data_IF_987559501292
#
_entry.id   IF_987559501292
#
_cell.length_a   1.000
_cell.length_b   1.000
_cell.length_c   1.000
_cell.angle_alpha   90.00
_cell.angle_beta   90.00
_cell.angle_gamma   90.00
#
_symmetry.space_group_name_H-M   'P 1'
#
loop_
_entity.id
_entity.type
_entity.pdbx_description
1 polymer ?
#
# COMPACT_ATOMS: atom_id res chain seq x y z
N UNK A 1 -0.40 16.57 2.26
CA UNK A 1 -1.44 16.43 1.35
C UNK A 1 -1.72 15.21 0.89
N UNK A 2 -0.45 14.09 0.38
CA UNK A 2 -0.32 13.03 0.14
C UNK A 2 -0.94 12.23 1.54
N UNK A 3 -1.02 12.55 2.41
CA UNK A 3 -1.60 11.48 3.93
C UNK A 3 -2.86 11.95 4.19
N UNK A 4 -3.24 12.71 3.61
CA UNK A 4 -4.99 13.05 3.33
C UNK A 4 -5.25 12.04 2.45
N UNK A 5 -4.66 11.72 1.24
CA UNK A 5 -4.78 11.11 0.44
C UNK A 5 -4.60 9.52 0.16
N UNK A 6 -3.58 8.91 1.30
CA UNK A 6 -3.33 7.97 1.81
C UNK A 6 -3.79 7.65 2.97
N UNK A 7 -4.23 8.64 4.33
CA UNK A 7 -5.08 8.25 5.15
C UNK A 7 -6.44 8.31 5.14
N UNK A 8 -7.12 9.05 4.41
CA UNK A 8 -8.43 8.70 3.96
C UNK A 8 -8.76 7.89 2.75
N UNK A 9 -7.85 7.03 2.16
CA UNK A 9 -7.68 6.52 1.03
C UNK A 9 -7.02 4.86 1.29
N UNK A 10 -6.37 4.36 2.69
CA UNK A 10 -5.76 2.94 3.28
C UNK A 10 -6.60 2.58 4.14
N UNK A 11 -7.84 2.42 3.11
CA UNK A 11 -8.57 1.39 3.12
C UNK A 11 -8.14 -0.16 3.08
N UNK A 12 -7.44 -0.25 4.51
CA UNK A 12 -6.92 -1.68 4.19
C UNK A 12 -8.42 -2.11 4.83
N UNK A 13 -8.47 -3.27 4.35
CA UNK A 13 -9.73 -4.30 4.27
C UNK A 13 -9.09 -5.30 4.43
N UNK A 14 -9.56 -6.42 5.57
CA UNK A 14 -9.06 -8.00 5.29
C UNK A 14 -10.00 -8.35 4.06
N UNK A 15 -9.31 -8.66 3.26
CA UNK A 15 -9.95 -9.09 1.77
C UNK A 15 -9.26 -11.12 1.85
N UNK A 16 -10.40 -12.14 2.01
CA UNK A 16 -10.23 -13.27 1.52
C UNK A 16 -9.64 -13.66 0.06
N UNK A 17 -7.94 -13.66 -0.02
CA UNK A 17 -7.99 -13.79 -1.56
C UNK A 17 -7.76 -15.13 -1.61
N UNK A 18 -8.02 -15.61 -3.22
CA UNK A 18 -7.68 -17.36 -3.61
C UNK A 18 -6.36 -16.56 -4.44
N UNK A 19 -5.66 -17.81 -4.34
CA UNK A 19 -4.42 -17.84 -5.04
C UNK A 19 -4.77 -17.66 -6.35
N UNK A 20 -4.77 -16.49 -7.34
CA UNK A 20 -4.35 -16.46 -8.77
C UNK A 20 -3.18 -15.27 -8.91
N UNK A 21 -2.05 -15.82 -9.85
CA UNK A 21 -0.94 -14.96 -9.94
C UNK A 21 -0.82 -13.49 -9.29
N UNK A 22 0.23 -13.29 -9.13
CA UNK A 22 0.87 -12.15 -8.54
C UNK A 22 1.76 -11.48 -9.30
N UNK A 23 1.47 -10.07 -9.49
CA UNK A 23 2.17 -9.17 -10.78
C UNK A 23 3.32 -8.26 -9.44
N UNK A 24 4.41 -9.21 -9.48
CA UNK A 24 5.47 -8.23 -8.53
C UNK A 24 6.22 -6.88 -8.99
N UNK A 25 6.06 -5.88 -8.73
CA UNK A 25 6.86 -4.96 -9.32
C UNK A 25 8.02 -4.04 -8.28
N UNK A 26 9.00 -4.29 -8.58
CA UNK A 26 10.43 -3.53 -7.66
C UNK A 26 10.45 -2.37 -8.08
N UNK A 27 10.95 -1.34 -7.23
CA UNK A 27 11.42 0.11 -7.27
C UNK A 27 12.75 0.25 -7.19
N UNK A 28 12.94 0.46 -8.59
CA UNK A 28 14.61 1.13 -8.66
C UNK A 28 14.24 2.61 -8.98
N UNK A 29 14.02 3.00 -7.57
CA UNK A 29 14.16 4.52 -7.59
C UNK A 29 13.23 5.46 -9.14
N UNK A 30 11.85 5.47 -8.95
CA UNK A 30 11.11 6.49 -9.91
C UNK A 30 10.50 5.31 -11.15
N UNK A 31 11.41 4.37 -11.38
CA UNK A 31 10.83 3.67 -12.79
C UNK A 31 9.24 3.05 -12.71
N UNK A 32 8.76 2.53 -11.92
CA UNK A 32 7.14 1.82 -12.00
C UNK A 32 6.34 3.03 -12.23
N UNK A 33 6.20 3.98 -11.50
CA UNK A 33 5.48 5.45 -11.62
C UNK A 33 4.71 5.34 -12.91
N UNK A 34 5.65 6.14 -14.43
CA UNK A 34 5.28 6.09 -15.38
C UNK A 34 4.78 4.99 -15.73
N UNK A 35 5.13 3.47 -15.96
CA UNK A 35 4.40 2.63 -16.45
C UNK A 35 3.20 2.29 -15.71
N UNK A 36 3.20 2.16 -14.66
CA UNK A 36 1.09 2.54 -14.04
C UNK A 36 0.73 3.61 -14.21
N UNK A 37 0.87 4.83 -14.50
CA UNK A 37 0.32 6.07 -15.05
C UNK A 37 0.08 5.74 -16.55
N UNK A 38 0.87 4.88 -17.45
CA UNK A 38 1.18 4.29 -18.51
C UNK A 38 -0.04 3.20 -19.07
N UNK A 39 0.02 2.54 -18.45
CA UNK A 39 -1.16 1.22 -18.17
C UNK A 39 -2.06 1.32 -18.58
N UNK A 40 -3.15 0.90 -19.29
CA UNK A 40 -4.21 0.87 -19.64
C UNK A 40 -4.92 0.36 -18.28
N UNK A 41 -6.75 1.17 -17.93
CA UNK A 41 -7.28 0.73 -16.75
C UNK A 41 -7.88 -1.07 -17.51
N UNK A 42 -7.49 -1.19 -18.66
CA UNK A 42 -8.54 -2.83 -18.60
C UNK A 42 -7.16 -3.76 -18.14
N UNK A 43 -5.94 -3.36 -18.53
CA UNK A 43 -4.70 -4.07 -18.45
C UNK A 43 -4.71 -3.89 -16.95
N UNK A 44 -5.10 -2.80 -16.48
CA UNK A 44 -5.10 -3.24 -14.28
C UNK A 44 -5.77 -4.26 -14.27
N UNK A 45 -7.25 -3.81 -14.52
CA UNK A 45 -8.76 -4.38 -14.03
C UNK A 45 -8.59 -6.14 -14.43
N UNK A 46 -7.36 -6.43 -15.42
CA UNK A 46 -7.26 -7.94 -15.35
C UNK A 46 -6.05 -8.40 -14.71
N UNK A 47 -5.77 -7.92 -14.05
CA UNK A 47 -4.48 -8.04 -12.83
C UNK A 47 -5.01 -8.69 -11.46
N UNK A 48 -4.52 -10.29 -11.16
CA UNK A 48 -5.46 -10.04 -9.93
C UNK A 48 -5.11 -9.31 -8.38
N UNK A 49 -4.03 -9.37 -8.53
CA UNK A 49 -3.37 -8.76 -7.47
C UNK A 49 -2.16 -8.10 -7.94
N UNK A 50 -1.72 -7.16 -7.05
CA UNK A 50 -0.32 -6.25 -7.34
C UNK A 50 0.88 -6.53 -6.05
N UNK A 51 1.78 -7.03 -5.77
CA UNK A 51 2.65 -6.83 -4.37
C UNK A 51 3.91 -5.97 -5.09
N UNK A 52 3.89 -4.38 -4.66
CA UNK A 52 4.96 -3.57 -4.97
C UNK A 52 5.55 -2.99 -3.86
N UNK A 53 6.76 -2.63 -4.06
CA UNK A 53 7.41 -1.34 -2.89
C UNK A 53 7.66 0.19 -4.08
N UNK A 54 6.94 0.95 -3.32
CA UNK A 54 6.96 2.45 -3.48
C UNK A 54 7.87 3.27 -2.63
N UNK A 55 8.87 4.06 -3.60
CA UNK A 55 9.61 5.09 -3.45
C UNK A 55 9.54 6.70 -3.66
N UNK A 56 9.40 7.23 -2.10
CA UNK A 56 9.45 8.47 -2.08
C UNK A 56 7.88 9.10 -1.54
N UNK A 57 7.85 10.04 -1.17
CA UNK A 57 6.68 10.62 -0.15
C UNK A 57 6.21 12.36 -0.36
N UNK A 58 7.28 12.54 -1.37
CA UNK A 58 6.94 14.89 -1.94
C UNK A 58 6.79 14.81 -3.36
N UNK A 59 6.86 13.32 -4.52
CA UNK A 59 6.55 13.32 -5.68
C UNK A 59 5.07 13.06 -6.07
N UNK A 60 4.42 14.24 -6.62
CA UNK A 60 2.87 14.10 -6.88
C UNK A 60 2.77 12.85 -7.55
N UNK A 61 3.65 12.68 -8.87
CA UNK A 61 2.99 11.37 -9.35
C UNK A 61 2.87 10.25 -8.42
N UNK A 62 2.94 9.72 -6.92
CA UNK A 62 2.69 9.32 -6.17
C UNK A 62 1.43 9.03 -6.12
N UNK A 63 0.94 10.38 -5.68
CA UNK A 63 -0.88 10.18 -5.20
C UNK A 63 -1.28 9.94 -6.60
N UNK A 64 -0.99 10.25 -7.63
CA UNK A 64 -1.67 9.78 -9.06
C UNK A 64 -1.60 8.85 -9.55
N UNK A 65 -0.53 7.52 -9.27
CA UNK A 65 -0.76 6.38 -8.99
C UNK A 65 -1.20 5.49 -8.15
N UNK A 66 -1.36 5.82 -7.20
CA UNK A 66 -2.35 5.62 -5.93
C UNK A 66 -3.89 5.96 -6.65
N UNK A 67 -3.73 7.02 -6.84
CA UNK A 67 -5.83 7.42 -7.25
C UNK A 67 -5.70 6.46 -8.48
N UNK A 68 -4.92 5.88 -9.64
CA UNK A 68 -5.02 5.30 -10.66
C UNK A 68 -5.15 3.65 -10.22
N UNK A 69 -4.42 3.40 -9.08
CA UNK A 69 -4.75 2.11 -8.82
C UNK A 69 -6.15 1.41 -7.95
N UNK A 70 -6.17 2.56 -7.59
CA UNK A 70 -7.63 2.56 -6.52
C UNK A 70 -8.85 2.17 -7.13
N UNK A 71 -9.18 2.45 -8.49
CA UNK A 71 -10.39 2.18 -9.55
C UNK A 71 -10.51 0.90 -9.65
N UNK A 72 -9.25 -0.10 -9.42
CA UNK A 72 -9.02 -1.74 -9.53
C UNK A 72 -8.57 -2.65 -8.85
N UNK A 73 -8.02 -1.98 -7.91
CA UNK A 73 -7.66 -2.07 -6.56
C UNK A 73 -8.38 -1.98 -4.93
N UNK A 74 -7.87 -2.92 -4.13
CA UNK A 74 -8.17 -2.39 -3.16
C UNK A 74 -6.91 -2.79 -2.17
N UNK A 75 -6.25 -2.01 -1.47
CA UNK A 75 -5.33 -1.93 -0.70
C UNK A 75 -5.24 -2.96 0.40
N UNK A 76 -4.81 -4.22 0.50
CA UNK A 76 -4.86 -5.43 1.40
C UNK A 76 -3.87 -5.06 2.43
N UNK A 77 -2.61 -4.73 2.38
CA UNK A 77 -1.25 -4.63 3.16
C UNK A 77 -0.80 -2.97 2.70
N UNK A 78 0.25 -2.98 4.01
CA UNK A 78 0.76 -1.86 3.83
C UNK A 78 1.87 -2.13 4.70
N UNK A 79 2.89 -1.76 4.59
CA UNK A 79 4.51 -2.03 5.35
C UNK A 79 5.25 -1.47 4.87
N UNK A 80 5.64 -0.13 6.12
CA UNK A 80 6.78 0.57 5.79
C UNK A 80 8.44 0.04 5.97
N UNK A 81 8.98 0.60 4.83
CA UNK A 81 10.16 -0.41 4.80
C UNK A 81 11.17 -0.01 5.92
N UNK A 82 11.84 -0.85 6.63
CA UNK A 82 12.53 -0.03 8.07
C UNK A 82 13.89 0.44 7.75
N UNK A 83 14.36 0.10 6.47
CA UNK A 83 15.64 1.32 6.43
C UNK A 83 15.32 2.18 6.09
N UNK A 84 14.24 2.38 5.52
CA UNK A 84 13.79 4.49 5.20
C UNK A 84 12.61 4.83 6.40
N UNK A 85 13.18 4.57 7.28
CA UNK A 85 12.45 5.00 8.47
C UNK A 85 12.68 6.93 8.73
N UNK A 86 12.02 7.29 8.29
CA UNK A 86 13.11 8.88 8.32
C UNK A 86 11.53 10.00 9.33
N UNK A 87 11.94 11.24 9.87
CA UNK A 87 11.13 12.14 10.17
C UNK A 87 10.83 12.75 9.05
N UNK A 88 11.51 13.04 8.32
CA UNK A 88 10.95 14.13 7.04
C UNK A 88 10.30 13.66 5.94
N UNK A 89 9.77 12.08 5.86
CA UNK A 89 8.87 11.98 5.48
C UNK A 89 7.19 12.20 5.96
N UNK A 90 7.41 13.44 7.17
CA UNK A 90 6.70 13.13 7.66
C UNK A 90 5.19 13.73 6.87
N UNK A 91 3.89 13.18 7.02
CA UNK A 91 3.34 12.13 7.82
C UNK A 91 3.34 10.88 7.71
N UNK A 92 4.36 10.63 6.50
CA UNK A 92 4.81 9.08 6.89
C UNK A 92 5.44 8.82 7.52
N UNK A 93 5.83 7.50 7.96
CA UNK A 93 6.94 7.22 8.75
C UNK A 93 8.37 6.85 8.33
N UNK A 94 7.93 6.25 7.10
CA UNK A 94 9.57 6.14 6.23
C UNK A 94 9.24 6.29 4.47
N UNK A 95 10.02 6.82 3.71
CA UNK A 95 10.20 7.01 2.22
C UNK A 95 10.01 6.07 1.31
N UNK A 96 10.61 4.58 1.70
CA UNK A 96 9.74 3.44 1.17
C UNK A 96 8.89 2.87 1.94
N UNK A 97 7.81 2.01 0.92
CA UNK A 97 6.89 1.00 1.77
C UNK A 97 6.15 0.17 0.69
N UNK A 98 6.33 -0.74 0.95
CA UNK A 98 5.56 -2.05 0.10
C UNK A 98 4.29 -2.18 0.18
N UNK A 99 3.29 -2.22 -0.71
CA UNK A 99 2.31 -2.54 -0.72
C UNK A 99 1.70 -3.68 -1.31
N UNK A 100 0.08 -4.26 -1.05
CA UNK A 100 -0.40 -5.30 -1.50
C UNK A 100 -1.58 -4.85 -2.21
N UNK A 101 -1.76 -4.90 -3.30
CA UNK A 101 -3.02 -4.27 -3.99
C UNK A 101 -3.73 -5.79 -4.27
N UNK A 102 -5.27 -5.92 -4.29
CA UNK A 102 -6.21 -7.12 -5.09
C UNK A 102 -6.99 -6.01 -5.69
N UNK A 103 -7.40 -6.70 -6.51
CA UNK A 103 -8.85 -6.37 -7.71
C UNK A 103 -9.81 -7.43 -6.86
N UNK A 104 -11.31 -6.89 -7.04
CA UNK A 104 -12.56 -7.66 -6.50
C UNK A 104 -12.67 -8.73 -7.21
N UNK A 105 -12.15 -9.03 -7.98
CA UNK A 105 -12.25 -10.37 -8.55
C UNK A 105 -11.89 -11.85 -7.99
N UNK A 106 -11.22 -11.49 -7.01
CA UNK A 106 -10.63 -12.35 -5.99
C UNK A 106 -10.90 -12.31 -4.34
N UNK A 107 -11.49 -11.44 -4.16
CA UNK A 107 -12.05 -11.16 -2.69
C UNK A 107 -13.47 -10.13 -2.62
N UNK A 108 -14.21 -10.52 -1.23
CA UNK A 108 -15.12 -9.36 -0.70
C UNK A 108 -14.36 -8.49 0.42
N UNK A 109 -14.94 -7.89 0.38
CA UNK A 109 -14.69 -7.11 1.90
C UNK A 109 -15.57 -7.09 2.72
N UNK A 110 -15.29 -7.83 3.97
CA UNK A 110 -15.86 -8.10 5.13
C UNK A 110 -15.83 -6.52 6.08
N UNK A 111 -17.24 -6.11 5.87
CA UNK A 111 -17.74 -5.07 6.31
C UNK A 111 -18.28 -4.88 8.06
N UNK A 112 -17.95 -6.00 8.76
CA UNK A 112 -17.87 -6.24 10.04
C UNK A 112 -16.31 -5.43 10.69
N UNK A 113 -15.35 -5.64 9.95
CA UNK A 113 -14.03 -4.89 10.86
C UNK A 113 -13.36 -3.52 10.44
N UNK A 114 -12.75 -3.20 11.34
CA UNK A 114 -12.14 -2.11 11.78
C UNK A 114 -11.57 -0.95 10.70
N UNK A 115 -12.02 -0.04 10.42
CA UNK A 115 -11.55 0.72 9.20
C UNK A 115 -10.66 2.09 10.09
N UNK A 116 -9.76 2.23 9.73
CA UNK A 116 -8.61 1.45 8.82
C UNK A 116 -8.49 0.20 9.54
N UNK A 117 -8.35 -0.70 8.54
CA UNK A 117 -7.88 -2.29 9.50
C UNK A 117 -6.75 -1.98 10.00
N UNK A 118 -6.28 -2.77 11.58
CA UNK A 118 -5.28 -2.45 11.67
C UNK A 118 -3.71 -3.25 10.93
N UNK A 119 -2.35 -2.52 11.29
CA UNK A 119 -1.22 -3.37 10.38
C UNK A 119 -1.14 -4.72 11.10
N UNK A 120 -0.81 -5.68 9.74
CA UNK A 120 -0.82 -7.05 9.62
C UNK A 120 0.13 -7.66 11.16
N UNK A 121 -0.29 -8.31 11.90
CA UNK A 121 0.71 -8.99 12.95
C UNK A 121 1.94 -10.16 11.64
N UNK A 122 1.69 -10.08 10.55
CA UNK A 122 2.39 -10.90 9.83
C UNK A 122 3.69 -9.94 8.77
N UNK A 123 3.44 -8.61 9.47
CA UNK A 123 4.35 -7.88 8.80
C UNK A 123 5.63 -7.60 9.56
N UNK A 124 6.54 -8.47 9.46
CA UNK A 124 8.28 -8.33 9.96
C UNK A 124 8.81 -7.35 9.05
N UNK A 125 9.50 -6.89 10.23
CA UNK A 125 10.54 -5.80 9.39
C UNK A 125 11.65 -6.04 8.31
N UNK A 126 11.70 -5.38 7.44
CA UNK A 126 12.78 -5.91 6.35
C UNK A 126 14.31 -6.03 7.34
N UNK A 127 14.79 -5.39 7.84
CA UNK A 127 15.71 -5.31 8.28
C UNK A 127 15.24 -6.10 10.18
N UNK A 128 15.84 -7.30 10.51
CA UNK A 128 15.51 -7.58 11.74
C UNK A 128 16.86 -6.85 13.01
N UNK A 129 17.44 -6.30 12.77
CA UNK A 129 18.49 -5.48 13.01
C UNK A 129 17.75 -4.19 13.67
N UNK A 130 17.15 -3.25 12.33
CA UNK A 130 16.68 -1.81 12.98
C UNK A 130 15.23 -1.81 13.29
N UNK A 131 15.09 -0.86 14.43
CA UNK A 131 13.49 -0.03 14.92
C UNK A 131 12.54 -0.03 13.76
N UNK A 132 11.51 -1.22 13.71
CA UNK A 132 10.41 -1.01 13.08
C UNK A 132 9.80 0.51 13.20
N UNK A 133 9.29 1.19 11.91
CA UNK A 133 8.28 2.21 11.63
C UNK A 133 7.17 2.28 11.17
N UNK A 134 6.00 1.17 11.65
CA UNK A 134 4.93 1.14 11.10
C UNK A 134 3.63 2.53 11.78
N UNK A 135 2.85 2.68 11.30
CA UNK A 135 1.86 3.74 11.64
C UNK A 135 1.22 2.92 12.84
N UNK A 136 0.92 3.76 13.73
CA UNK A 136 0.56 3.21 15.52
C UNK A 136 -0.93 3.03 14.71
N UNK A 137 -1.77 1.60 15.42
CA UNK A 137 -2.74 1.95 15.31
C UNK A 137 -3.60 2.83 16.25
N UNK A 138 -4.63 3.78 16.25
CA UNK A 138 -5.37 4.08 17.23
C UNK A 138 -5.79 3.58 18.03
N UNK A 139 -5.17 3.80 19.41
CA UNK A 139 -5.78 3.12 21.08
C UNK A 139 -7.65 3.08 20.94
N UNK A 140 -8.15 2.19 21.19
CA UNK A 140 -9.24 2.51 21.90
C UNK A 140 -8.95 3.49 22.52
N UNK A 141 -10.10 4.34 22.79
CA UNK A 141 -10.54 5.70 24.02
C UNK A 141 -11.07 4.73 24.98
N UNK A 142 -10.68 5.04 26.10
CA UNK A 142 -11.40 4.14 27.79
C UNK A 142 -12.46 4.62 27.58
#
# INVERSE_FOLDING_TARGET
MAMQVLANFIWISAINVAAEFVAVLFGVRHGPYAALLAAPDELLASIPQIAMELHGYDDPKIVEVIRKLKRNFYLVNLHFNNWSCTPKAVPLPAWAYQVHWVNRRIGVLDTALPVPAPMSPLNAPDSPTWPDCQLRTPRPQP
#
